data_IF_985752222003
#
_entry.id   IF_985752222003
#
_cell.length_a   1.000
_cell.length_b   1.000
_cell.length_c   1.000
_cell.angle_alpha   90.00
_cell.angle_beta   90.00
_cell.angle_gamma   90.00
#
_symmetry.space_group_name_H-M   'P 1'
#
loop_
_entity.id
_entity.type
_entity.pdbx_description
1 polymer ?
#
# COMPACT_ATOMS: atom_id res chain seq x y z
N UNK A 1 73.02 -78.22 -12.84
CA UNK A 1 72.18 -80.03 -13.22
C UNK A 1 71.43 -80.23 -11.77
N UNK A 2 70.25 -80.71 -12.05
CA UNK A 2 69.08 -81.13 -10.62
C UNK A 2 68.53 -80.02 -10.05
N UNK A 3 67.23 -79.83 -10.33
CA UNK A 3 66.34 -79.75 -10.12
C UNK A 3 65.63 -80.40 -8.46
N UNK A 4 66.06 -79.56 -7.68
CA UNK A 4 64.66 -79.77 -6.10
C UNK A 4 63.39 -79.48 -6.21
N UNK A 5 62.30 -79.83 -6.28
CA UNK A 5 61.22 -79.15 -6.21
C UNK A 5 60.62 -79.87 -4.88
N UNK A 6 60.70 -78.80 -3.54
CA UNK A 6 60.46 -79.89 -2.42
C UNK A 6 59.16 -79.84 -2.15
N UNK A 7 58.40 -81.08 -1.96
CA UNK A 7 57.11 -81.45 -1.62
C UNK A 7 56.80 -80.70 -0.76
N UNK A 8 55.37 -79.82 -0.67
CA UNK A 8 55.00 -79.05 0.17
C UNK A 8 53.76 -80.60 0.83
N UNK A 9 53.45 -79.87 2.06
CA UNK A 9 52.83 -81.50 2.66
C UNK A 9 51.00 -80.59 2.72
N UNK A 10 50.58 -81.67 2.09
CA UNK A 10 48.83 -81.36 1.48
C UNK A 10 48.68 -80.40 2.47
N UNK A 11 48.26 -80.06 3.86
CA UNK A 11 47.51 -78.89 5.05
C UNK A 11 48.40 -77.92 4.75
N UNK A 12 49.28 -77.75 3.71
CA UNK A 12 49.59 -75.95 3.61
C UNK A 12 49.12 -75.55 2.69
N UNK A 13 48.61 -76.08 2.03
CA UNK A 13 47.30 -75.23 0.53
C UNK A 13 46.49 -74.32 0.99
N UNK A 14 45.82 -75.30 1.82
CA UNK A 14 44.32 -74.38 2.27
C UNK A 14 45.03 -73.38 3.03
N UNK A 15 45.63 -73.70 3.89
CA UNK A 15 46.39 -72.36 4.50
C UNK A 15 46.56 -70.82 4.24
N UNK A 16 46.97 -71.03 2.78
CA UNK A 16 47.65 -70.69 1.95
C UNK A 16 46.47 -69.54 1.33
N UNK A 17 45.92 -70.53 0.99
CA UNK A 17 44.12 -69.97 0.23
C UNK A 17 43.48 -69.37 1.40
N UNK A 18 43.38 -69.51 2.82
CA UNK A 18 42.64 -68.84 3.78
C UNK A 18 43.57 -67.50 4.04
N UNK A 19 44.48 -67.66 3.92
CA UNK A 19 45.34 -66.38 4.23
C UNK A 19 45.04 -65.33 2.99
N UNK A 20 45.41 -65.99 1.86
CA UNK A 20 44.70 -65.13 0.60
C UNK A 20 43.56 -64.95 0.48
N UNK A 21 42.64 -65.09 1.03
CA UNK A 21 41.21 -64.72 1.17
C UNK A 21 41.18 -64.12 2.21
N UNK A 22 41.51 -64.32 3.37
CA UNK A 22 41.63 -63.44 4.35
C UNK A 22 41.92 -61.82 4.04
N UNK A 23 43.74 -62.02 3.69
CA UNK A 23 44.09 -60.66 2.90
C UNK A 23 43.96 -59.62 1.92
N UNK A 24 42.62 -60.87 1.06
CA UNK A 24 41.66 -60.07 0.48
C UNK A 24 40.49 -59.52 0.69
N UNK A 25 39.65 -60.23 1.59
CA UNK A 25 39.12 -59.53 2.25
C UNK A 25 39.63 -58.69 3.26
N UNK A 26 40.08 -58.24 4.04
CA UNK A 26 40.89 -57.02 4.74
C UNK A 26 41.40 -56.04 3.45
N UNK A 27 41.89 -56.54 1.85
CA UNK A 27 41.88 -55.18 0.99
C UNK A 27 40.82 -55.29 0.66
N UNK A 28 39.44 -55.65 0.31
CA UNK A 28 38.62 -55.48 0.06
C UNK A 28 37.29 -54.35 1.37
N UNK A 29 38.01 -54.89 2.58
CA UNK A 29 37.34 -54.10 3.47
C UNK A 29 37.84 -52.68 3.69
N UNK A 30 38.97 -52.60 3.57
CA UNK A 30 40.27 -50.85 3.75
C UNK A 30 39.63 -50.21 2.07
N UNK A 31 39.56 -51.01 1.06
CA UNK A 31 39.00 -49.86 -0.23
C UNK A 31 37.77 -50.12 0.10
N UNK A 32 36.60 -50.04 0.87
CA UNK A 32 35.31 -49.93 1.29
C UNK A 32 35.21 -48.90 2.36
N UNK A 33 36.30 -48.98 3.28
CA UNK A 33 36.79 -48.31 4.52
C UNK A 33 36.90 -46.56 3.73
N UNK A 34 37.43 -46.05 2.90
CA UNK A 34 37.79 -44.31 2.68
C UNK A 34 36.45 -44.11 1.71
N UNK A 35 35.11 -43.93 2.39
CA UNK A 35 34.51 -42.98 1.42
C UNK A 35 32.85 -42.86 2.43
N UNK A 36 32.57 -43.23 3.59
CA UNK A 36 31.35 -43.31 4.42
C UNK A 36 31.31 -41.95 4.70
N UNK A 37 31.95 -41.00 3.90
CA UNK A 37 32.09 -39.47 3.99
C UNK A 37 31.03 -38.80 3.05
N UNK A 38 31.05 -39.46 2.30
CA UNK A 38 29.36 -39.37 1.17
C UNK A 38 27.57 -38.99 1.04
N UNK A 39 27.63 -39.99 2.40
CA UNK A 39 26.28 -39.87 2.40
C UNK A 39 25.66 -39.05 4.16
N UNK A 40 26.68 -38.84 4.59
CA UNK A 40 26.23 -37.15 5.76
C UNK A 40 26.23 -35.92 5.22
N UNK A 41 27.55 -35.80 4.14
CA UNK A 41 27.72 -34.32 3.61
C UNK A 41 25.97 -34.37 2.81
N UNK A 42 25.89 -34.75 1.76
CA UNK A 42 24.69 -35.08 1.02
C UNK A 42 23.29 -34.88 1.77
N UNK A 43 23.26 -35.38 2.75
CA UNK A 43 21.89 -35.24 3.94
C UNK A 43 21.54 -33.72 4.61
N UNK A 44 23.33 -33.21 4.82
CA UNK A 44 23.11 -32.11 5.35
C UNK A 44 23.02 -30.43 4.39
N UNK A 45 23.84 -31.21 2.91
CA UNK A 45 23.34 -30.27 1.63
C UNK A 45 21.98 -30.02 1.21
N UNK A 46 21.43 -31.21 1.61
CA UNK A 46 19.72 -31.42 1.48
C UNK A 46 19.07 -30.20 2.01
N UNK A 47 19.13 -30.58 3.49
CA UNK A 47 18.83 -30.00 4.78
C UNK A 47 18.88 -28.25 4.51
N UNK A 48 19.92 -27.89 4.23
CA UNK A 48 20.08 -26.35 4.08
C UNK A 48 19.79 -25.72 2.85
N UNK A 49 19.70 -26.58 1.79
CA UNK A 49 18.79 -26.05 0.35
C UNK A 49 17.22 -26.17 0.52
N UNK A 50 17.03 -26.79 1.54
CA UNK A 50 15.38 -27.04 1.82
C UNK A 50 14.87 -26.25 2.42
N UNK A 51 15.56 -25.91 3.81
CA UNK A 51 15.42 -24.59 4.54
C UNK A 51 15.58 -23.38 3.65
N UNK A 52 16.16 -23.08 2.73
CA UNK A 52 16.19 -21.77 1.80
C UNK A 52 15.39 -21.81 1.02
N UNK A 53 14.65 -22.57 0.13
CA UNK A 53 13.44 -22.99 -0.35
C UNK A 53 12.22 -22.83 0.41
N UNK A 54 12.27 -22.94 1.77
CA UNK A 54 10.77 -22.54 2.69
C UNK A 54 10.99 -21.11 2.97
N UNK A 55 12.26 -20.63 3.42
CA UNK A 55 12.64 -19.39 3.75
C UNK A 55 11.86 -18.26 2.53
N UNK A 56 12.25 -18.44 1.13
CA UNK A 56 12.06 -17.91 0.06
C UNK A 56 10.68 -17.76 -0.24
N UNK A 57 10.00 -19.24 -0.39
CA UNK A 57 8.63 -19.51 -0.03
C UNK A 57 8.10 -18.00 0.42
N UNK A 58 8.13 -19.01 1.94
CA UNK A 58 7.52 -17.56 3.25
C UNK A 58 7.23 -16.04 2.51
N UNK A 59 9.03 -15.96 2.29
CA UNK A 59 9.05 -14.48 2.10
C UNK A 59 7.89 -14.09 0.66
N UNK A 60 8.22 -14.95 -0.58
CA UNK A 60 7.26 -15.16 -1.51
C UNK A 60 5.38 -14.79 -1.31
N UNK A 61 4.90 -15.55 0.18
CA UNK A 61 3.79 -14.78 0.36
C UNK A 61 3.70 -13.98 1.00
N UNK A 62 4.17 -13.85 1.45
CA UNK A 62 3.89 -12.58 2.24
C UNK A 62 4.72 -10.86 1.43
N UNK A 63 4.99 -11.56 -0.29
CA UNK A 63 5.30 -10.43 -1.24
C UNK A 63 3.44 -10.66 -1.50
N UNK A 64 2.68 -11.15 -2.20
CA UNK A 64 1.60 -11.60 -2.61
C UNK A 64 0.52 -10.83 -2.11
N UNK A 65 0.48 -10.54 -0.22
CA UNK A 65 -0.03 -10.25 0.43
C UNK A 65 0.21 -8.44 0.61
N UNK A 66 1.48 -8.48 0.52
CA UNK A 66 1.85 -7.13 0.14
C UNK A 66 1.45 -6.07 -0.53
N UNK A 67 1.48 -7.00 -2.10
CA UNK A 67 0.67 -6.36 -3.50
C UNK A 67 -0.70 -5.91 -2.96
N UNK A 68 -0.90 -7.22 -2.52
CA UNK A 68 -2.49 -7.15 -2.51
C UNK A 68 -2.75 -6.00 -1.40
N UNK A 69 -2.79 -5.52 -0.66
CA UNK A 69 -2.74 -4.10 0.45
C UNK A 69 -1.83 -3.11 -0.70
N UNK A 70 -1.06 -2.85 -1.02
CA UNK A 70 -0.50 -1.72 -1.72
C UNK A 70 -1.65 -1.74 -2.89
N UNK A 71 -2.20 -2.65 -3.57
CA UNK A 71 -3.01 -2.24 -4.49
C UNK A 71 -4.62 -1.95 -4.42
N UNK A 72 -5.17 -2.31 -3.17
CA UNK A 72 -6.51 -1.97 -2.51
C UNK A 72 -6.19 -0.38 -2.31
N UNK A 73 -5.30 -0.30 -1.15
CA UNK A 73 -5.05 1.25 -1.14
C UNK A 73 -4.84 1.97 -2.08
N UNK A 74 -3.83 1.51 -3.21
CA UNK A 74 -3.93 2.58 -4.36
C UNK A 74 -5.03 2.80 -4.74
N UNK A 75 -6.17 1.51 -5.14
CA UNK A 75 -7.80 2.16 -4.99
C UNK A 75 -8.40 2.66 -4.24
N UNK A 76 -8.26 2.60 -3.14
CA UNK A 76 -9.03 3.42 -1.91
C UNK A 76 -8.82 5.24 -2.35
N UNK A 77 -7.23 5.58 -2.26
CA UNK A 77 -6.62 6.70 -2.89
C UNK A 77 -7.04 7.44 -3.72
N UNK A 78 -7.40 6.45 -5.31
CA UNK A 78 -7.49 7.11 -6.25
C UNK A 78 -9.22 6.84 -5.97
N UNK A 79 -10.19 6.38 -5.30
CA UNK A 79 -11.45 6.21 -4.85
C UNK A 79 -12.03 7.64 -4.40
N UNK A 80 -11.04 7.95 -3.10
CA UNK A 80 -11.16 9.36 -2.30
C UNK A 80 -10.98 10.34 -3.31
N UNK A 81 -9.61 10.62 -4.12
CA UNK A 81 -8.99 11.19 -4.80
C UNK A 81 -10.20 12.22 -6.23
N UNK A 82 -11.26 11.27 -6.28
CA UNK A 82 -12.43 11.32 -7.17
C UNK A 82 -13.28 12.68 -6.43
N UNK A 83 -13.27 12.65 -5.22
CA UNK A 83 -14.44 13.33 -4.55
C UNK A 83 -13.20 14.96 -3.93
N UNK A 84 -11.60 15.88 -5.11
CA UNK A 84 -11.25 16.35 -5.08
C UNK A 84 -11.69 17.12 -6.13
N UNK A 85 -11.61 18.67 -5.67
CA UNK A 85 -11.29 19.55 -6.85
C UNK A 85 -10.56 18.91 -8.22
N UNK A 86 -11.12 19.22 -9.43
CA UNK A 86 -10.30 19.05 -11.21
C UNK A 86 -9.54 19.97 -11.15
N UNK A 87 -9.87 21.44 -10.78
CA UNK A 87 -8.64 22.41 -11.20
C UNK A 87 -7.13 22.33 -10.32
N UNK A 88 -6.83 22.48 -11.85
CA UNK A 88 -5.17 21.91 -11.31
C UNK A 88 -4.41 23.03 -10.97
N UNK A 89 -5.13 24.31 -10.81
CA UNK A 89 -4.37 25.41 -10.38
C UNK A 89 -5.92 25.70 -9.25
N UNK A 90 -5.25 26.54 -7.80
CA UNK A 90 -5.96 27.48 -7.19
C UNK A 90 -7.00 28.14 -7.42
N UNK A 91 -6.41 29.11 -8.81
CA UNK A 91 -7.74 29.68 -9.80
C UNK A 91 -8.81 28.98 -9.72
N UNK A 92 -8.41 27.80 -10.97
CA UNK A 92 -9.22 26.88 -11.29
C UNK A 92 -10.39 26.46 -10.28
N UNK A 93 -9.66 25.85 -9.55
CA UNK A 93 -10.34 25.06 -8.42
C UNK A 93 -11.03 26.16 -7.52
N UNK A 94 -10.77 27.21 -7.45
CA UNK A 94 -11.80 28.13 -6.87
C UNK A 94 -13.05 28.47 -7.73
N UNK A 95 -12.92 28.62 -8.95
CA UNK A 95 -13.97 28.53 -10.19
C UNK A 95 -14.75 27.55 -10.30
N UNK A 96 -14.37 26.53 -10.18
CA UNK A 96 -14.90 25.11 -9.66
C UNK A 96 -15.81 25.13 -8.80
N UNK A 97 -15.54 25.88 -7.37
CA UNK A 97 -15.89 25.61 -6.12
C UNK A 97 -17.46 26.99 -6.50
N UNK A 98 -17.09 28.04 -7.01
CA UNK A 98 -17.78 29.45 -7.70
C UNK A 98 -19.27 28.76 -7.98
N UNK A 99 -18.61 27.96 -9.21
CA UNK A 99 -20.40 27.37 -10.03
C UNK A 99 -21.08 26.36 -9.37
N UNK A 100 -19.98 25.38 -8.36
CA UNK A 100 -20.99 24.76 -7.51
C UNK A 100 -21.90 25.60 -6.11
N UNK A 101 -21.48 26.53 -5.72
CA UNK A 101 -22.48 27.62 -4.79
C UNK A 101 -23.31 27.89 -5.40
N UNK A 102 -22.80 28.88 -7.11
CA UNK A 102 -24.05 29.27 -7.52
C UNK A 102 -25.21 28.67 -7.85
N UNK A 103 -24.91 26.74 -8.33
CA UNK A 103 -26.01 26.07 -8.54
C UNK A 103 -26.76 25.91 -7.50
N UNK A 104 -26.27 25.42 -6.46
CA UNK A 104 -26.77 25.29 -4.94
C UNK A 104 -27.37 26.84 -4.80
N UNK A 105 -27.15 27.69 -5.15
CA UNK A 105 -28.01 28.68 -4.09
C UNK A 105 -28.86 29.02 -5.23
N UNK A 106 -28.92 28.83 -6.44
CA UNK A 106 -30.01 29.52 -7.06
C UNK A 106 -31.20 28.23 -6.86
N UNK A 107 -31.02 27.27 -6.65
CA UNK A 107 -31.58 25.70 -6.61
C UNK A 107 -32.44 26.32 -5.26
N UNK A 108 -32.06 26.85 -4.13
CA UNK A 108 -32.08 27.55 -3.26
C UNK A 108 -32.92 28.92 -3.05
N UNK A 109 -33.34 28.94 -4.14
CA UNK A 109 -33.41 30.90 -4.57
C UNK A 109 -32.93 31.78 -3.02
N UNK A 110 -32.10 31.87 -3.06
CA UNK A 110 -30.97 32.30 -2.27
C UNK A 110 -30.23 33.28 -3.20
N UNK A 111 -29.63 34.98 -3.11
CA UNK A 111 -29.15 35.54 -3.74
C UNK A 111 -27.68 35.93 -3.12
N UNK A 112 -26.38 35.16 -3.94
CA UNK A 112 -25.19 34.83 -4.05
C UNK A 112 -24.84 36.38 -4.03
N UNK A 113 -24.30 37.47 -3.34
CA UNK A 113 -24.10 39.07 -3.53
C UNK A 113 -22.63 39.19 -3.90
N UNK A 114 -21.20 38.10 -2.97
CA UNK A 114 -20.34 38.27 -3.27
C UNK A 114 -19.48 37.21 -3.02
N UNK A 115 -18.78 36.31 -4.07
CA UNK A 115 -17.54 35.83 -4.04
C UNK A 115 -16.12 36.26 -4.14
N UNK A 116 -15.23 35.91 -2.87
CA UNK A 116 -14.19 36.10 -2.95
C UNK A 116 -13.28 35.09 -2.35
N UNK A 117 -12.24 34.57 -3.57
CA UNK A 117 -10.98 33.80 -3.53
C UNK A 117 -10.19 34.37 -1.97
N UNK A 118 -9.62 33.46 -1.33
CA UNK A 118 -8.59 33.34 -0.66
C UNK A 118 -7.50 33.31 -0.63
N UNK A 119 -6.08 33.53 0.60
CA UNK A 119 -5.17 32.81 -0.18
C UNK A 119 -5.18 30.94 0.24
N UNK A 120 -4.73 30.72 -1.08
CA UNK A 120 -4.46 29.05 -0.75
C UNK A 120 -3.63 28.48 0.73
N UNK A 121 -4.40 27.79 1.42
CA UNK A 121 -3.44 26.89 2.80
C UNK A 121 -2.66 26.19 2.05
N UNK A 122 -1.51 25.66 2.40
CA UNK A 122 -0.90 24.43 1.97
C UNK A 122 -1.41 23.25 3.12
N UNK A 123 -2.00 22.03 3.49
CA UNK A 123 -2.49 20.91 3.86
C UNK A 123 -0.64 20.44 4.44
N UNK A 124 -0.13 21.01 5.41
CA UNK A 124 1.01 20.56 5.98
C UNK A 124 1.29 19.02 5.28
N UNK A 125 3.00 19.38 4.58
CA UNK A 125 3.47 18.25 4.16
C UNK A 125 2.81 16.94 3.33
N UNK A 126 1.77 17.34 2.72
CA UNK A 126 0.60 16.54 1.95
C UNK A 126 0.81 17.00 0.03
N UNK A 127 0.50 16.22 -0.59
CA UNK A 127 0.76 16.16 -1.92
C UNK A 127 -1.26 16.90 -2.33
N UNK A 128 -1.72 17.67 -1.39
CA UNK A 128 -2.99 18.27 -0.95
C UNK A 128 -3.11 20.18 -0.62
N UNK A 129 -3.85 20.62 -1.69
CA UNK A 129 -3.73 21.82 -1.34
C UNK A 129 -5.14 22.32 -0.53
N UNK A 130 -5.62 23.36 0.26
CA UNK A 130 -6.70 23.82 0.63
C UNK A 130 -6.74 25.14 -0.03
N UNK A 131 -7.93 25.10 -0.83
CA UNK A 131 -8.60 26.53 -1.67
C UNK A 131 -9.46 26.74 -0.68
N UNK A 132 -9.69 27.83 -0.14
CA UNK A 132 -10.94 28.60 0.54
C UNK A 132 -11.83 29.79 -0.14
N UNK A 133 -12.76 29.25 -0.19
CA UNK A 133 -13.43 30.42 -1.32
C UNK A 133 -15.00 31.11 0.02
N UNK A 134 -14.52 32.52 -0.24
CA UNK A 134 -15.59 32.90 0.85
C UNK A 134 -16.65 33.86 -0.17
N UNK A 135 -18.11 33.47 0.72
CA UNK A 135 -18.83 34.00 -0.35
C UNK A 135 -20.33 35.00 0.87
N UNK A 136 -20.61 36.08 0.53
CA UNK A 136 -21.63 36.73 1.03
C UNK A 136 -23.46 35.99 0.65
N UNK A 137 -24.52 35.91 1.05
CA UNK A 137 -25.34 35.59 0.82
C UNK A 137 -26.21 36.06 1.38
N UNK A 138 -27.85 36.76 0.87
CA UNK A 138 -28.81 36.86 1.62
C UNK A 138 -29.86 35.68 1.66
N UNK A 139 -30.47 35.69 3.00
CA UNK A 139 -31.30 34.58 2.90
C UNK A 139 -32.11 34.31 3.98
N UNK A 140 -33.44 33.45 3.95
CA UNK A 140 -33.75 32.89 5.09
C UNK A 140 -33.35 31.79 5.33
N UNK A 141 -33.55 31.70 7.19
CA UNK A 141 -32.68 30.69 7.92
C UNK A 141 -33.02 29.24 6.92
N UNK A 142 -33.92 29.41 6.99
CA UNK A 142 -34.71 27.63 6.10
C UNK A 142 -33.82 27.36 4.75
N UNK A 143 -33.40 28.70 3.98
CA UNK A 143 -32.74 28.66 2.87
C UNK A 143 -31.29 28.31 3.11
N UNK A 144 -30.57 28.99 4.39
CA UNK A 144 -29.69 28.79 4.74
C UNK A 144 -29.16 27.18 5.19
N UNK A 145 -30.37 26.88 5.94
CA UNK A 145 -30.21 25.09 6.04
C UNK A 145 -29.92 24.44 5.43
N UNK A 146 -31.04 24.60 3.94
CA UNK A 146 -30.70 23.87 2.78
C UNK A 146 -29.45 24.18 2.09
N UNK A 147 -28.75 25.14 2.03
CA UNK A 147 -27.76 25.75 1.26
C UNK A 147 -26.37 24.94 1.59
N UNK A 148 -26.44 24.83 3.23
CA UNK A 148 -25.52 24.63 4.18
C UNK A 148 -25.34 22.44 3.38
N UNK A 149 -26.55 22.11 4.05
CA UNK A 149 -27.07 20.35 3.71
C UNK A 149 -26.54 20.39 2.43
N UNK A 150 -26.80 20.99 1.47
CA UNK A 150 -26.39 20.82 0.10
C UNK A 150 -24.57 21.07 -0.54
N UNK A 151 -24.19 21.75 0.70
CA UNK A 151 -22.97 21.99 0.83
C UNK A 151 -21.94 20.11 1.00
N UNK A 152 -22.55 20.13 2.28
CA UNK A 152 -22.19 18.81 3.21
C UNK A 152 -22.37 17.98 2.12
N UNK A 153 -23.27 17.82 1.40
CA UNK A 153 -23.20 16.21 0.78
C UNK A 153 -23.55 16.60 -0.65
N UNK A 154 -22.64 17.29 -1.08
CA UNK A 154 -21.99 18.04 -2.40
C UNK A 154 -20.80 16.53 -2.59
N UNK A 155 -21.03 15.57 -3.67
CA UNK A 155 -20.23 14.53 -3.67
C UNK A 155 -18.76 15.23 -4.11
N UNK A 156 -18.26 16.21 -4.01
CA UNK A 156 -16.68 17.04 -3.92
C UNK A 156 -16.59 17.40 -1.98
N UNK A 157 -15.57 17.46 -2.11
CA UNK A 157 -15.02 17.77 -0.57
C UNK A 157 -14.79 19.02 -0.30
N UNK A 158 -16.15 19.53 0.18
CA UNK A 158 -15.91 20.65 0.72
C UNK A 158 -16.46 20.82 2.11
N UNK A 159 -15.70 21.56 2.60
CA UNK A 159 -15.64 22.29 4.03
C UNK A 159 -15.93 23.45 4.32
N UNK A 160 -16.77 23.86 5.52
CA UNK A 160 -17.38 25.07 5.83
C UNK A 160 -16.06 25.50 7.07
N UNK A 161 -15.11 26.29 6.67
CA UNK A 161 -13.89 26.81 8.15
C UNK A 161 -14.98 27.68 8.96
N UNK A 162 -15.77 28.45 8.47
CA UNK A 162 -15.88 29.86 9.12
C UNK A 162 -17.66 30.29 8.80
N UNK A 163 -18.35 30.40 9.46
CA UNK A 163 -19.35 31.18 8.80
C UNK A 163 -19.80 32.25 9.99
N UNK A 164 -20.60 33.27 9.72
CA UNK A 164 -20.86 34.71 10.26
C UNK A 164 -22.23 35.14 9.90
N UNK A 165 -23.00 35.28 10.71
CA UNK A 165 -24.63 35.22 10.43
C UNK A 165 -25.07 36.82 11.00
N UNK A 166 -25.41 37.84 10.21
CA UNK A 166 -26.21 38.86 10.76
C UNK A 166 -27.49 39.08 10.55
N UNK A 167 -28.12 39.44 11.43
CA UNK A 167 -29.83 39.79 11.12
C UNK A 167 -29.57 41.25 10.18
N UNK A 168 -30.40 40.67 8.65
CA UNK A 168 -30.81 41.80 7.75
C UNK A 168 -31.59 43.01 8.21
N UNK A 169 -32.86 42.33 8.59
CA UNK A 169 -34.03 42.42 8.54
C UNK A 169 -34.50 41.60 9.89
N UNK A 170 -35.26 42.10 10.94
CA UNK A 170 -35.71 41.25 11.95
C UNK A 170 -37.10 41.35 12.04
N UNK A 171 -37.80 42.45 11.43
CA UNK A 171 -39.50 43.07 10.84
C UNK A 171 -40.05 42.98 10.24
N UNK A 172 -40.90 41.40 10.33
CA UNK A 172 -41.68 41.30 9.36
C UNK A 172 -42.24 39.42 9.21
N UNK A 173 -42.52 38.69 8.69
CA UNK A 173 -43.21 37.90 8.27
C UNK A 173 -41.81 37.00 7.88
N UNK A 174 -40.99 37.53 7.17
CA UNK A 174 -40.11 36.83 6.45
C UNK A 174 -38.59 37.45 6.80
N UNK A 175 -37.81 37.18 8.47
CA UNK A 175 -36.76 37.37 8.39
C UNK A 175 -35.60 37.12 7.56
N UNK A 176 -34.84 37.80 7.32
CA UNK A 176 -34.10 37.82 6.04
C UNK A 176 -32.52 37.81 7.05
N UNK A 177 -31.37 36.85 6.83
CA UNK A 177 -30.01 37.39 7.37
C UNK A 177 -28.96 37.08 6.16
N UNK A 178 -28.08 37.63 6.62
CA UNK A 178 -27.03 38.08 5.97
C UNK A 178 -25.84 37.20 6.28
N UNK A 179 -25.68 35.85 5.44
CA UNK A 179 -24.40 35.14 5.79
C UNK A 179 -22.99 35.38 5.03
N UNK A 180 -22.12 35.68 5.87
CA UNK A 180 -20.44 35.37 5.35
C UNK A 180 -20.17 34.07 5.55
N UNK A 181 -19.90 33.28 4.49
CA UNK A 181 -19.00 32.11 4.69
C UNK A 181 -17.99 31.37 4.33
N UNK A 182 -17.15 30.88 4.89
CA UNK A 182 -15.67 30.62 4.15
C UNK A 182 -16.21 28.77 3.85
N UNK A 183 -15.91 28.45 2.33
CA UNK A 183 -15.70 26.92 1.89
C UNK A 183 -14.32 26.91 1.59
N UNK A 184 -14.09 25.86 1.98
CA UNK A 184 -12.96 24.93 1.75
C UNK A 184 -12.75 24.32 0.57
N UNK A 185 -12.40 24.25 -0.31
CA UNK A 185 -12.22 22.54 -0.83
C UNK A 185 -10.86 22.26 -1.12
N UNK A 186 -10.55 20.90 -1.46
CA UNK A 186 -9.23 20.38 -1.24
C UNK A 186 -8.84 19.91 -2.66
N UNK A 187 -7.65 19.89 -2.99
CA UNK A 187 -7.24 19.99 -4.93
C UNK A 187 -6.13 19.22 -4.16
N UNK A 188 -5.42 18.36 -5.44
CA UNK A 188 -4.37 17.74 -5.25
C UNK A 188 -3.51 19.00 -5.99
N UNK A 189 -2.09 19.19 -5.30
CA UNK A 189 -0.85 19.69 -6.37
C UNK A 189 -0.47 19.26 -7.41
N UNK A 190 -0.59 19.87 -8.17
CA UNK A 190 0.23 19.42 -9.44
C UNK A 190 1.87 20.16 -9.10
N UNK A 191 2.51 19.66 -9.35
CA UNK A 191 4.13 19.88 -8.82
C UNK A 191 5.02 19.35 -8.03
N UNK A 192 5.25 18.32 -7.16
CA UNK A 192 6.40 17.94 -6.91
C UNK A 192 7.20 16.82 -7.59
#
# INVERSE_FOLDING_TARGET
MKFGVMKLPFKTRTSIVIIGAFLLALAIAYRFWPDTEIFGSSIVEMEIKTKQIQKYRGALREKGAVEARKSFLAKTIAAAENGLLTGKTPALAAVEIQNILDGIAKTAKGDIKTLRILKTEDVQKEPYVMVPVEFTLTSTIRQLKEIIYKIETSPKYLCIQQMRIDVARARGSSATIQSQITVAGIMRKEGV
#
